data_IF_646484707288
#
_entry.id   IF_646484707288
#
_cell.length_a   1.000
_cell.length_b   1.000
_cell.length_c   1.000
_cell.angle_alpha   90.00
_cell.angle_beta   90.00
_cell.angle_gamma   90.00
#
_symmetry.space_group_name_H-M   'P 1'
#
loop_
_entity.id
_entity.type
_entity.pdbx_description
1 polymer ?
#
# COMPACT_ATOMS: atom_id res chain seq x y z
N UNK A 1 3.25 21.82 -6.83
CA UNK A 1 2.42 21.49 -8.05
C UNK A 1 2.74 19.66 -8.94
N UNK A 2 4.04 19.73 -9.48
CA UNK A 2 4.44 18.66 -10.00
C UNK A 2 4.32 17.21 -8.88
N UNK A 3 4.58 16.70 -7.95
CA UNK A 3 4.00 15.66 -6.86
C UNK A 3 2.67 15.55 -6.75
N UNK A 4 2.21 16.73 -6.93
CA UNK A 4 0.24 16.48 -6.22
C UNK A 4 -0.38 16.00 -7.98
N UNK A 5 0.10 16.58 -9.16
CA UNK A 5 -0.01 15.90 -10.51
C UNK A 5 -0.06 14.70 -10.60
N UNK A 6 1.15 14.15 -10.65
CA UNK A 6 2.06 12.70 -10.30
C UNK A 6 1.03 11.80 -8.85
N UNK A 7 0.47 12.12 -8.00
CA UNK A 7 -0.52 11.25 -7.66
C UNK A 7 -1.96 11.44 -7.62
N UNK A 8 -1.83 11.93 -8.40
CA UNK A 8 -3.74 12.80 -9.18
C UNK A 8 -3.85 11.59 -10.18
N UNK A 9 -2.40 12.00 -11.17
CA UNK A 9 -2.13 10.51 -12.46
C UNK A 9 -2.02 9.94 -11.84
N UNK A 10 -1.51 8.73 -11.37
CA UNK A 10 -1.57 7.48 -10.81
C UNK A 10 -2.85 6.95 -10.35
N UNK A 11 -3.74 7.80 -10.02
CA UNK A 11 -5.03 7.47 -9.18
C UNK A 11 -6.20 7.65 -10.62
N UNK A 12 -5.73 8.16 -11.60
CA UNK A 12 -6.72 8.26 -12.65
C UNK A 12 -6.48 7.29 -14.02
N UNK A 13 -5.23 6.39 -13.64
CA UNK A 13 -4.53 5.39 -15.21
C UNK A 13 -5.70 3.95 -15.10
N UNK A 14 -5.73 3.14 -16.04
CA UNK A 14 -6.37 2.25 -16.11
C UNK A 14 -6.17 1.50 -15.23
N UNK A 15 -6.83 0.44 -14.60
CA UNK A 15 -6.49 -0.59 -13.68
C UNK A 15 -5.73 -1.68 -15.35
N UNK A 16 -5.96 -1.95 -16.18
CA UNK A 16 -5.20 -2.47 -16.83
C UNK A 16 -3.51 -1.87 -17.06
N UNK A 17 -3.27 -0.76 -17.19
CA UNK A 17 -1.87 0.01 -17.30
C UNK A 17 -1.17 -0.30 -15.99
N UNK A 18 -2.40 0.44 -14.92
CA UNK A 18 -1.45 0.64 -12.76
C UNK A 18 -1.96 -0.92 -12.68
N UNK A 19 -1.20 -1.80 -12.68
CA UNK A 19 -1.51 -3.22 -11.50
C UNK A 19 -0.07 -2.84 -10.66
N UNK A 20 -0.22 -4.01 -9.00
CA UNK A 20 0.47 -3.96 -8.30
C UNK A 20 1.96 -3.21 -8.42
N UNK A 21 2.34 -3.95 -9.09
CA UNK A 21 4.03 -4.47 -9.34
C UNK A 21 4.50 -3.04 -10.58
N UNK A 22 3.30 -2.55 -11.15
CA UNK A 22 3.87 -0.93 -11.78
C UNK A 22 3.48 -0.17 -10.98
N UNK A 23 2.23 0.04 -9.96
CA UNK A 23 2.42 1.10 -8.66
C UNK A 23 3.33 1.27 -7.52
N UNK A 24 4.20 -0.57 -8.07
CA UNK A 24 5.50 -0.25 -7.03
C UNK A 24 6.47 0.50 -7.53
N UNK A 25 6.88 0.04 -8.96
CA UNK A 25 7.66 1.07 -9.89
C UNK A 25 7.68 2.07 -10.06
N UNK A 26 6.52 2.93 -10.14
CA UNK A 26 6.27 4.15 -10.73
C UNK A 26 6.84 4.58 -9.13
N UNK A 27 6.36 4.25 -8.15
CA UNK A 27 6.39 4.73 -6.66
C UNK A 27 7.81 5.02 -6.60
N UNK A 28 8.67 4.12 -6.49
CA UNK A 28 9.95 3.27 -6.65
C UNK A 28 10.77 4.50 -6.97
N UNK A 29 10.39 4.15 -8.95
CA UNK A 29 11.37 5.56 -9.32
C UNK A 29 10.83 6.78 -9.51
N UNK A 30 9.78 7.57 -8.80
CA UNK A 30 9.29 8.71 -8.53
C UNK A 30 10.53 9.56 -7.37
N UNK A 31 9.94 8.63 -6.59
CA UNK A 31 10.73 8.71 -4.80
C UNK A 31 12.39 9.02 -5.75
N UNK A 32 12.77 8.32 -6.37
CA UNK A 32 14.73 8.04 -5.69
C UNK A 32 14.77 8.96 -7.12
N UNK A 33 13.75 9.89 -7.83
CA UNK A 33 14.49 11.19 -8.65
C UNK A 33 14.65 12.30 -7.37
N UNK A 34 14.49 12.52 -6.24
CA UNK A 34 14.39 13.22 -5.36
C UNK A 34 15.90 13.63 -4.76
N UNK A 35 16.57 12.90 -4.27
CA UNK A 35 17.45 12.08 -3.38
C UNK A 35 17.85 10.79 -4.15
N UNK A 36 18.40 10.37 -5.22
CA UNK A 36 19.46 9.05 -5.52
C UNK A 36 20.12 8.78 -5.09
N UNK A 37 20.93 9.68 -4.12
CA UNK A 37 21.65 9.15 -3.21
C UNK A 37 21.68 8.74 -2.02
N UNK A 38 20.66 8.62 -1.87
CA UNK A 38 20.14 8.78 -0.04
C UNK A 38 18.84 7.67 -0.27
N UNK A 39 18.50 7.10 -1.39
CA UNK A 39 17.50 6.15 -1.18
C UNK A 39 17.66 5.02 -1.93
N UNK A 40 17.28 3.88 -1.00
CA UNK A 40 16.94 2.56 -1.45
C UNK A 40 15.64 2.05 -1.37
N UNK A 41 15.55 1.23 -2.03
CA UNK A 41 13.96 0.57 -2.84
C UNK A 41 14.09 -0.90 -2.91
N UNK A 42 13.08 -1.60 -2.08
CA UNK A 42 13.11 -3.11 -2.95
C UNK A 42 11.87 -3.27 -2.58
N UNK A 43 11.77 -4.48 -3.72
CA UNK A 43 9.78 -4.40 -3.80
C UNK A 43 10.05 -6.33 -3.88
N UNK A 44 9.16 -7.18 -2.43
CA UNK A 44 8.98 -8.10 -2.51
C UNK A 44 7.42 -8.47 -3.08
N UNK A 45 7.51 -9.35 -3.81
CA UNK A 45 6.61 -10.01 -4.85
C UNK A 45 6.06 -11.47 -4.82
N UNK A 46 4.95 -11.36 -5.41
CA UNK A 46 4.26 -12.92 -5.75
C UNK A 46 4.75 -13.76 -4.07
N UNK A 47 5.16 -14.96 -4.50
CA UNK A 47 5.33 -16.04 -3.54
C UNK A 47 6.07 -15.47 -2.29
N UNK A 48 7.30 -14.80 -2.76
CA UNK A 48 8.27 -14.16 -1.66
C UNK A 48 7.58 -13.63 -0.61
N UNK A 49 6.15 -13.10 -0.52
CA UNK A 49 5.32 -12.36 0.17
C UNK A 49 5.18 -13.30 1.21
N UNK A 50 4.64 -14.55 0.87
CA UNK A 50 4.05 -15.22 1.57
C UNK A 50 5.66 -16.00 2.74
N UNK A 51 6.22 -16.47 1.74
CA UNK A 51 7.67 -16.85 2.76
C UNK A 51 8.26 -15.63 3.53
N UNK A 52 8.28 -14.85 3.04
CA UNK A 52 8.36 -13.20 4.05
C UNK A 52 7.94 -13.25 5.69
N UNK A 53 6.39 -13.62 5.61
CA UNK A 53 5.07 -13.80 6.23
C UNK A 53 4.52 -12.43 6.13
N UNK A 54 4.61 -11.87 4.62
CA UNK A 54 3.48 -10.85 4.31
C UNK A 54 2.13 -11.16 3.90
N UNK A 55 1.69 -12.18 4.60
CA UNK A 55 0.32 -13.26 4.34
C UNK A 55 -1.07 -12.19 3.95
N UNK A 56 -1.11 -10.70 4.92
CA UNK A 56 -2.10 -10.26 3.78
C UNK A 56 -2.11 -9.78 2.74
N UNK A 57 -1.13 -8.96 2.29
CA UNK A 57 -1.08 -8.61 1.03
C UNK A 57 -1.09 -9.72 0.09
N UNK A 58 -0.39 -11.02 0.30
CA UNK A 58 -0.33 -12.06 -0.68
C UNK A 58 -1.68 -12.71 -0.74
N UNK A 59 -2.54 -12.74 0.61
CA UNK A 59 -3.78 -13.49 0.56
C UNK A 59 -5.06 -12.85 -0.54
N UNK A 60 -4.82 -11.52 -0.15
CA UNK A 60 -5.99 -10.48 -1.37
C UNK A 60 -5.57 -10.26 -2.25
N UNK A 61 -4.12 -10.63 -3.07
CA UNK A 61 -3.54 -10.38 -4.25
C UNK A 61 -3.50 -12.07 -5.22
N UNK A 62 -3.15 -13.07 -4.56
CA UNK A 62 -2.76 -14.36 -5.11
C UNK A 62 -3.96 -14.76 -5.70
N UNK A 63 -5.18 -13.98 -5.91
CA UNK A 63 -6.58 -14.51 -6.71
C UNK A 63 -6.18 -12.99 -8.34
N UNK A 64 -5.68 -12.73 -8.61
CA UNK A 64 -4.97 -12.00 -9.52
C UNK A 64 -4.02 -12.91 -10.38
N UNK A 65 -3.96 -12.30 -11.99
CA UNK A 65 -2.89 -12.56 -12.83
C UNK A 65 -1.68 -11.64 -12.54
N UNK A 66 -2.24 -10.40 -12.04
CA UNK A 66 -1.04 -9.52 -11.53
C UNK A 66 -0.14 -9.49 -9.99
N UNK A 67 0.55 -10.15 -9.86
CA UNK A 67 1.20 -10.66 -8.24
C UNK A 67 1.22 -9.29 -7.66
N UNK A 68 0.82 -9.49 -6.12
CA UNK A 68 0.95 -8.82 -5.60
C UNK A 68 2.12 -8.45 -5.24
N UNK A 69 2.78 -6.91 -4.51
CA UNK A 69 3.99 -6.78 -3.87
C UNK A 69 3.43 -5.47 -2.85
N UNK A 70 4.89 -5.86 -2.07
CA UNK A 70 5.24 -4.63 -0.85
C UNK A 70 6.10 -3.92 -1.49
N UNK A 71 6.54 -2.63 -1.62
CA UNK A 71 7.18 -1.87 -2.14
C UNK A 71 8.06 -1.42 -0.54
N UNK A 72 9.26 -1.38 -0.07
CA UNK A 72 9.88 -1.14 0.76
C UNK A 72 10.91 0.25 0.31
N UNK A 73 10.46 1.16 0.67
CA UNK A 73 11.75 2.37 0.30
C UNK A 73 12.29 3.59 1.85
N UNK A 74 13.82 3.28 1.84
CA UNK A 74 14.80 3.62 2.89
C UNK A 74 14.99 5.13 2.63
N UNK A 75 14.44 6.45 2.98
CA UNK A 75 15.30 7.67 2.47
C UNK A 75 16.31 7.62 4.12
N UNK A 76 17.59 8.10 4.11
CA UNK A 76 18.74 7.80 4.54
C UNK A 76 19.32 8.80 4.71
N UNK A 77 19.32 10.40 4.66
CA UNK A 77 19.95 11.78 4.07
C UNK A 77 21.12 11.44 4.92
N UNK A 78 21.37 10.70 6.19
CA UNK A 78 22.42 10.65 6.62
C UNK A 78 23.77 9.31 6.32
N UNK A 79 23.33 8.91 5.54
CA UNK A 79 24.47 8.23 4.70
C UNK A 79 25.00 6.59 6.23
N UNK A 80 24.66 6.86 7.71
CA UNK A 80 24.43 6.04 8.42
C UNK A 80 23.23 5.09 8.43
N UNK A 81 23.90 3.56 7.99
CA UNK A 81 23.08 2.50 8.05
C UNK A 81 22.19 2.28 9.66
N UNK A 82 22.79 2.69 10.92
CA UNK A 82 22.40 2.60 12.12
C UNK A 82 21.46 4.15 12.70
N UNK A 83 21.71 4.85 11.85
CA UNK A 83 20.31 5.60 12.02
C UNK A 83 19.21 5.79 12.49
N UNK A 84 18.53 5.95 13.61
CA UNK A 84 17.15 5.75 13.53
C UNK A 84 16.18 6.18 12.88
N UNK A 85 15.09 5.14 12.54
CA UNK A 85 13.94 5.57 11.75
C UNK A 85 13.19 6.51 12.40
N UNK A 86 12.62 7.96 12.25
CA UNK A 86 12.34 8.92 12.26
C UNK A 86 10.82 9.24 12.39
N UNK A 87 10.35 8.34 10.92
CA UNK A 87 8.75 7.96 10.60
C UNK A 87 8.41 7.20 9.69
N UNK A 88 7.91 6.11 9.72
CA UNK A 88 7.28 5.33 8.49
C UNK A 88 5.74 5.87 8.01
N UNK A 89 5.94 5.91 6.82
CA UNK A 89 4.33 5.81 5.84
C UNK A 89 3.98 4.80 5.65
N UNK A 90 2.88 4.19 5.46
CA UNK A 90 2.23 3.22 4.94
C UNK A 90 1.16 3.17 4.48
N UNK A 91 1.47 2.75 3.09
CA UNK A 91 0.25 3.17 2.04
C UNK A 91 -0.78 2.15 1.74
N UNK A 92 -2.17 2.36 1.45
CA UNK A 92 -3.28 1.36 0.91
C UNK A 92 -3.05 1.07 -0.58
N UNK A 93 -2.41 0.15 -1.31
CA UNK A 93 -2.27 0.29 -2.92
C UNK A 93 -3.32 -1.05 -3.79
N UNK A 94 -4.28 -0.77 -3.61
CA UNK A 94 -5.29 -1.71 -3.96
C UNK A 94 -5.59 -1.33 -5.08
N UNK A 95 -5.21 -1.68 -6.31
CA UNK A 95 -4.88 -0.99 -7.70
C UNK A 95 -6.28 -1.24 -8.61
N UNK A 96 -6.90 -2.31 -8.27
CA UNK A 96 -8.61 -2.41 -8.47
C UNK A 96 -9.06 -3.33 -7.36
N UNK A 97 -10.47 -3.08 -6.98
CA UNK A 97 -10.88 -3.64 -6.15
C UNK A 97 -12.45 -3.78 -6.23
N UNK A 98 -12.37 -5.60 -6.48
CA UNK A 98 -13.80 -6.17 -6.68
C UNK A 98 -14.34 -6.17 -5.83
N UNK A 99 -13.90 -6.09 -4.53
CA UNK A 99 -14.92 -6.82 -3.45
C UNK A 99 -14.22 -8.29 -3.21
N UNK A 100 -13.96 -9.08 -4.26
CA UNK A 100 -13.57 -10.69 -4.40
C UNK A 100 -15.03 -11.24 -4.00
N UNK A 101 -14.95 -12.33 -3.61
CA UNK A 101 -16.28 -13.00 -3.46
C UNK A 101 -17.17 -11.88 -2.55
N UNK A 102 -17.11 -11.28 -1.98
CA UNK A 102 -18.18 -10.20 -1.74
C UNK A 102 -18.05 -8.68 -2.39
N UNK A 103 -18.55 -9.51 -3.82
CA UNK A 103 -18.62 -9.05 -5.15
C UNK A 103 -19.35 -7.52 -4.98
N UNK A 104 -18.64 -5.97 -5.58
CA UNK A 104 -19.36 -5.02 -5.58
C UNK A 104 -20.55 -5.39 -6.47
N UNK A 105 -21.34 -4.05 -6.31
CA UNK A 105 -22.22 -4.12 -7.67
C UNK A 105 -21.47 -2.99 -8.67
N UNK A 106 -22.09 -3.46 -10.12
CA UNK A 106 -21.30 -2.62 -11.18
C UNK A 106 -21.01 -1.25 -10.85
N UNK A 107 -22.53 -0.32 -10.27
CA UNK A 107 -22.03 1.20 -9.75
C UNK A 107 -20.77 1.20 -8.68
N UNK A 108 -20.58 0.25 -7.96
CA UNK A 108 -19.74 0.78 -7.01
C UNK A 108 -18.09 0.46 -7.53
N UNK A 109 -18.68 -0.61 -8.32
CA UNK A 109 -17.01 -1.36 -8.96
C UNK A 109 -16.56 -0.29 -9.90
N UNK A 110 -16.96 0.71 -10.15
CA UNK A 110 -16.57 1.14 -11.54
C UNK A 110 -15.29 2.18 -10.88
N UNK A 111 -15.31 3.13 -10.17
CA UNK A 111 -14.58 3.91 -10.11
C UNK A 111 -13.44 3.27 -8.75
N UNK A 112 -13.04 2.03 -8.92
CA UNK A 112 -12.27 1.18 -7.72
C UNK A 112 -10.69 1.27 -7.82
N UNK A 113 -10.45 1.70 -9.16
CA UNK A 113 -9.10 1.90 -9.79
C UNK A 113 -8.58 2.58 -8.93
N UNK A 114 -9.29 3.94 -8.39
CA UNK A 114 -8.87 4.91 -7.28
C UNK A 114 -8.66 4.07 -5.97
N UNK A 115 -8.94 3.02 -5.58
CA UNK A 115 -8.57 2.37 -4.44
C UNK A 115 -6.99 2.28 -3.83
N UNK A 116 -6.02 2.18 -4.89
CA UNK A 116 -4.73 2.79 -4.57
C UNK A 116 -4.31 4.45 -3.71
N UNK A 117 -5.55 4.98 -3.57
CA UNK A 117 -5.22 6.61 -3.39
C UNK A 117 -4.53 6.56 -2.15
N UNK A 118 -4.36 5.99 -0.92
CA UNK A 118 -3.60 5.74 0.14
C UNK A 118 -2.16 5.59 -0.55
N UNK A 119 -1.60 4.89 -1.11
CA UNK A 119 -0.07 4.38 -2.01
C UNK A 119 0.36 5.85 -2.58
N UNK A 120 -0.35 6.10 -3.31
CA UNK A 120 -0.34 7.65 -4.28
C UNK A 120 -0.09 9.12 -3.32
N UNK A 121 -0.78 9.25 -2.15
CA UNK A 121 -0.72 10.03 -1.37
C UNK A 121 0.78 9.81 -0.52
N UNK A 122 0.93 8.87 0.47
CA UNK A 122 1.99 8.57 1.24
C UNK A 122 3.31 8.68 0.32
N UNK A 123 3.12 8.40 -0.74
CA UNK A 123 4.67 8.08 -1.48
C UNK A 123 4.54 9.74 -2.47
N UNK A 124 3.61 10.56 -2.86
CA UNK A 124 3.48 11.63 -2.96
C UNK A 124 4.56 12.94 -2.11
N UNK A 125 3.78 12.25 -0.42
CA UNK A 125 4.02 12.77 0.57
C UNK A 125 5.63 12.70 1.17
N UNK A 126 6.35 11.59 0.78
CA UNK A 126 7.83 11.31 1.12
C UNK A 126 8.55 12.32 0.04
N UNK A 127 8.16 11.96 -1.47
CA UNK A 127 8.98 12.64 -2.58
C UNK A 127 9.13 14.06 -2.36
N UNK A 128 7.95 14.84 -1.81
CA UNK A 128 7.53 16.17 -1.59
C UNK A 128 8.43 16.95 -0.36
N UNK A 129 8.47 15.70 0.95
CA UNK A 129 8.88 15.92 2.02
C UNK A 129 10.67 16.11 1.51
N UNK A 130 10.84 15.06 0.74
CA UNK A 130 12.76 14.77 0.50
C UNK A 130 12.66 16.52 -0.36
N UNK A 131 12.07 16.59 -1.10
CA UNK A 131 12.49 17.48 -2.05
C UNK A 131 12.50 19.30 -1.17
N UNK A 132 11.56 19.01 -0.23
CA UNK A 132 11.82 20.25 0.41
C UNK A 132 13.00 20.32 1.39
N UNK A 133 13.65 19.29 1.81
CA UNK A 133 15.07 19.07 2.36
C UNK A 133 14.92 18.43 4.17
N UNK A 134 14.17 17.65 3.86
CA UNK A 134 13.51 16.45 4.74
C UNK A 134 15.22 15.75 5.50
N UNK A 135 15.44 15.93 6.47
CA UNK A 135 16.74 15.95 6.72
C UNK A 135 16.77 14.63 8.00
N UNK A 136 15.81 13.73 8.20
CA UNK A 136 15.32 12.42 9.25
C UNK A 136 15.63 11.53 7.99
N UNK A 137 15.93 10.32 8.37
CA UNK A 137 15.39 9.09 7.94
C UNK A 137 14.09 8.45 8.04
N UNK A 138 13.29 8.10 6.90
CA UNK A 138 11.83 8.29 6.86
C UNK A 138 12.19 6.81 6.59
N UNK A 139 10.87 5.85 6.69
CA UNK A 139 10.76 4.73 5.54
C UNK A 139 9.34 4.68 5.09
N UNK A 140 9.18 4.22 4.30
CA UNK A 140 8.23 4.11 2.93
C UNK A 140 7.42 2.39 2.90
N UNK A 141 6.02 1.60 2.77
CA UNK A 141 5.72 0.60 2.88
C UNK A 141 4.48 0.82 2.24
N UNK A 142 4.54 0.36 0.52
CA UNK A 142 3.00 0.20 -0.12
C UNK A 142 2.77 -1.15 -0.04
N UNK A 143 1.21 -1.24 0.27
CA UNK A 143 1.01 -2.68 0.27
C UNK A 143 0.08 -2.47 -0.74
N UNK A 144 0.71 -3.33 -1.87
CA UNK A 144 -0.16 -3.49 -3.35
C UNK A 144 -0.52 -4.94 -3.48
N UNK A 145 -1.71 -5.05 -4.19
CA UNK A 145 -2.35 -5.82 -5.08
C UNK A 145 -3.73 -5.63 -5.68
N UNK A 146 -4.41 -6.49 -6.18
CA UNK A 146 -5.76 -6.49 -6.89
C UNK A 146 -6.56 -7.80 -6.03
N UNK A 147 -7.39 -6.74 -5.72
CA UNK A 147 -8.89 -7.81 -4.89
C UNK A 147 -9.66 -8.43 -6.16
N UNK A 148 -9.84 -9.54 -6.51
CA UNK A 148 -10.12 -10.44 -7.86
C UNK A 148 -11.21 -11.52 -6.96
N UNK A 149 -11.84 -11.57 -8.50
CA UNK A 149 -12.74 -12.99 -8.19
C UNK A 149 -11.83 -14.00 -9.36
N UNK A 150 -11.46 -14.91 -8.43
CA UNK A 150 -10.49 -16.27 -9.13
C UNK A 150 -10.79 -17.31 -8.00
N UNK A 151 -10.63 -18.58 -8.94
CA UNK A 151 -10.60 -19.98 -8.08
C UNK A 151 -9.15 -20.07 -7.19
N UNK A 152 -8.43 -18.83 -7.45
CA UNK A 152 -7.45 -18.77 -6.27
C UNK A 152 -7.56 -17.94 -5.17
N UNK A 153 -8.71 -17.27 -5.41
CA UNK A 153 -8.41 -16.38 -4.37
C UNK A 153 -9.42 -16.61 -3.18
N UNK A 154 -8.58 -15.55 -2.05
CA UNK A 154 -9.16 -15.82 -1.04
C UNK A 154 -10.79 -15.80 -0.64
N UNK A 155 -11.26 -16.08 0.61
CA UNK A 155 -13.05 -16.70 0.64
C UNK A 155 -12.93 -16.44 2.29
N UNK A 156 -14.11 -15.91 2.30
CA UNK A 156 -15.05 -15.62 3.50
C UNK A 156 -14.87 -17.08 4.41
N UNK A 157 -14.21 -16.69 5.98
CA UNK A 157 -14.22 -17.98 6.62
C UNK A 157 -12.54 -19.06 6.42
N UNK A 158 -12.11 -18.29 5.65
CA UNK A 158 -10.09 -18.32 5.62
C UNK A 158 -9.85 -17.47 7.10
N UNK A 159 -8.68 -18.21 7.37
CA UNK A 159 -7.92 -17.40 8.73
C UNK A 159 -7.15 -17.41 8.43
N UNK A 160 -6.13 -16.24 8.07
CA UNK A 160 -5.08 -15.40 8.08
C UNK A 160 -4.21 -15.04 9.22
N UNK A 161 -3.25 -16.08 9.43
CA UNK A 161 -2.09 -16.00 10.54
C UNK A 161 -0.75 -14.95 10.25
N UNK A 162 -0.92 -13.82 10.86
CA UNK A 162 0.04 -12.68 10.42
C UNK A 162 1.58 -12.76 11.38
N UNK A 163 2.36 -12.83 10.82
CA UNK A 163 3.59 -12.58 11.24
C UNK A 163 4.07 -12.45 12.42
N UNK A 164 3.49 -11.40 13.11
CA UNK A 164 3.11 -11.39 14.93
C UNK A 164 2.74 -12.39 15.70
N UNK A 165 1.92 -13.57 14.63
CA UNK A 165 1.01 -14.81 15.25
C UNK A 165 -0.34 -14.49 15.63
N UNK A 166 -0.95 -13.14 15.33
CA UNK A 166 -2.54 -12.77 15.47
C UNK A 166 -3.02 -13.47 14.31
N UNK A 167 -4.05 -14.10 14.38
CA UNK A 167 -4.94 -14.27 13.48
C UNK A 167 -6.23 -13.87 13.49
N UNK A 168 -6.61 -13.59 12.03
CA UNK A 168 -8.09 -12.71 11.20
C UNK A 168 -8.70 -13.95 10.46
N UNK A 169 -10.47 -13.90 11.04
CA UNK A 169 -11.10 -14.52 10.47
C UNK A 169 -11.31 -13.64 9.02
N UNK A 170 -11.81 -13.90 8.00
CA UNK A 170 -12.20 -13.19 6.87
C UNK A 170 -14.05 -13.34 6.98
N UNK A 171 -14.36 -12.29 7.57
CA UNK A 171 -15.10 -12.32 7.34
C UNK A 171 -16.16 -11.91 5.56
N UNK A 172 -15.51 -10.86 5.29
CA UNK A 172 -16.10 -9.81 4.10
C UNK A 172 -14.76 -9.88 3.35
N UNK A 173 -14.55 -10.25 2.20
CA UNK A 173 -13.28 -9.73 0.82
C UNK A 173 -13.11 -8.26 0.51
N UNK A 174 -14.46 -7.93 0.79
CA UNK A 174 -14.28 -6.28 0.37
C UNK A 174 -13.88 -5.36 1.77
N UNK A 175 -13.00 -6.09 2.50
CA UNK A 175 -12.64 -5.64 3.72
C UNK A 175 -10.66 -6.17 3.62
N UNK A 176 -10.50 -5.87 2.54
CA UNK A 176 -9.21 -6.29 1.82
C UNK A 176 -8.15 -5.04 2.33
N UNK A 177 -8.41 -3.72 2.30
CA UNK A 177 -7.30 -2.31 2.90
C UNK A 177 -6.73 -3.07 4.14
N UNK A 178 -7.64 -3.16 5.02
CA UNK A 178 -7.45 -3.04 6.47
C UNK A 178 -6.61 -4.48 6.48
N UNK A 179 -6.50 -5.90 5.89
CA UNK A 179 -5.81 -6.75 5.75
C UNK A 179 -4.43 -6.50 5.17
N UNK A 180 -4.28 -5.98 3.86
CA UNK A 180 -3.09 -5.52 3.52
C UNK A 180 -1.93 -4.75 4.09
N UNK A 181 -2.71 -3.49 5.17
CA UNK A 181 -2.71 -2.33 5.97
C UNK A 181 -1.72 -3.51 6.95
N UNK A 182 -2.53 -4.27 7.41
CA UNK A 182 -1.44 -4.69 8.42
C UNK A 182 -0.79 -5.31 8.08
N UNK A 183 -0.13 -5.70 7.20
CA UNK A 183 1.33 -6.15 6.72
C UNK A 183 1.81 -4.79 6.53
N UNK A 184 2.15 -3.82 6.03
CA UNK A 184 2.01 -2.60 5.98
C UNK A 184 3.14 -1.89 7.19
N UNK A 185 1.81 -2.28 8.81
CA UNK A 185 2.03 -1.47 9.89
C UNK A 185 3.11 -2.89 10.48
N UNK A 186 3.01 -3.67 10.12
CA UNK A 186 3.47 -4.97 10.70
C UNK A 186 5.31 -4.47 11.03
N UNK A 187 5.60 -4.53 9.44
CA UNK A 187 6.39 -4.02 8.53
C UNK A 187 7.15 -2.89 9.54
N UNK A 188 6.53 -1.63 9.48
CA UNK A 188 6.71 -0.02 10.49
C UNK A 188 6.83 -0.23 11.54
N UNK A 189 6.10 -1.30 12.32
CA UNK A 189 6.44 -1.27 14.09
C UNK A 189 7.55 -2.19 14.18
N UNK A 190 8.50 -2.81 12.90
CA UNK A 190 9.18 -3.63 13.48
C UNK A 190 10.84 -2.50 13.04
N UNK A 191 10.38 -1.06 13.09
CA UNK A 191 11.81 -0.42 12.39
C UNK A 191 11.57 0.46 13.87
N UNK A 192 10.78 0.53 14.64
CA UNK A 192 10.77 1.02 15.68
C UNK A 192 10.60 2.63 15.97
N UNK A 193 10.47 3.04 14.54
CA UNK A 193 10.32 4.05 14.41
C UNK A 193 8.72 4.87 15.60
N UNK A 194 9.18 6.07 15.84
CA UNK A 194 8.39 6.89 16.76
C UNK A 194 6.70 7.31 16.26
N UNK A 195 7.04 7.54 15.00
CA UNK A 195 5.78 7.90 14.53
C UNK A 195 5.50 7.13 13.17
N UNK A 196 4.41 6.05 13.28
CA UNK A 196 3.87 5.80 11.60
C UNK A 196 2.22 6.22 11.77
N UNK A 197 2.11 6.52 10.18
CA UNK A 197 1.70 7.38 9.62
C UNK A 197 0.99 6.50 8.47
N UNK A 198 -0.51 5.93 8.25
CA UNK A 198 -1.44 5.39 7.42
C UNK A 198 -1.73 5.96 6.21
N UNK A 199 -2.21 5.61 5.49
CA UNK A 199 -3.65 6.52 4.42
C UNK A 199 -3.96 5.36 3.79
N UNK A 200 -5.07 5.55 3.46
CA UNK A 200 -5.97 4.43 2.91
C UNK A 200 -7.49 5.03 2.51
N UNK A 201 -7.67 4.78 1.07
CA UNK A 201 -8.78 4.70 0.86
C UNK A 201 -9.67 3.63 1.48
N UNK A 202 -10.00 3.41 2.41
CA UNK A 202 -11.06 1.98 3.48
C UNK A 202 -11.95 2.18 3.36
N UNK A 203 -13.15 3.03 3.78
CA UNK A 203 -14.43 3.09 3.90
C UNK A 203 -15.29 4.16 3.79
N UNK A 204 -16.40 4.13 2.58
CA UNK A 204 -17.11 5.32 2.47
C UNK A 204 -18.06 5.53 3.73
N UNK A 205 -17.59 4.74 5.05
CA UNK A 205 -18.56 5.28 6.22
C UNK A 205 -17.20 6.20 6.87
N UNK A 206 -16.51 6.68 6.28
CA UNK A 206 -15.42 7.95 6.77
C UNK A 206 -15.97 9.51 6.66
N UNK A 207 -16.86 9.47 5.35
CA UNK A 207 -17.57 10.35 4.56
C UNK A 207 -19.22 10.64 5.59
N UNK A 208 -19.51 9.51 6.13
CA UNK A 208 -20.89 9.23 7.14
C UNK A 208 -20.47 10.02 8.33
N UNK A 209 -19.25 9.03 9.16
CA UNK A 209 -18.83 10.06 10.41
C UNK A 209 -18.24 11.13 10.41
N UNK A 210 -17.19 11.90 9.39
CA UNK A 210 -16.85 12.96 9.47
C UNK A 210 -17.59 13.72 9.00
N UNK A 211 -17.94 13.68 8.10
CA UNK A 211 -18.47 14.34 6.65
C UNK A 211 -18.12 15.11 5.75
N UNK A 212 -18.03 15.06 4.33
CA UNK A 212 -17.45 15.52 3.09
C UNK A 212 -16.27 16.40 3.34
N UNK A 213 -16.25 17.37 4.29
CA UNK A 213 -15.45 18.16 4.68
C UNK A 213 -13.81 17.42 5.58
N UNK A 214 -14.15 16.22 5.48
CA UNK A 214 -12.97 15.60 6.74
C UNK A 214 -12.39 14.31 6.03
N UNK A 215 -13.08 13.97 4.89
CA UNK A 215 -12.92 12.82 4.55
C UNK A 215 -12.31 12.44 2.87
#
# INVERSE_FOLDING_TARGET
LAVFAWSRDLTNQTPSELYPLKLAELAADFISTQAPAHITSHIISGDELQQKGWVGIYNVGKGSVNPPCLLEVDFNPTGNVDAEVSACLVGKGITFDSGGYSLKSSVGMFDMKCDMGGAAVVAGAMALAIKEGLDKRVKLFLCCAENMVSNDAYKLGDIITYKNGVTVEIANTDAEGRIVLADGLLAASETKAPLIIDAATLTGAAVMATGGDYS
#
